data_IF_193402486542
#
_entry.id   IF_193402486542
#
_cell.length_a   1.000
_cell.length_b   1.000
_cell.length_c   1.000
_cell.angle_alpha   90.00
_cell.angle_beta   90.00
_cell.angle_gamma   90.00
#
_symmetry.space_group_name_H-M   'P 1'
#
loop_
_entity.id
_entity.type
_entity.pdbx_description
1 polymer ?
#
# COMPACT_ATOMS: atom_id res chain seq x y z
N UNK A 1 19.03 38.24 -51.56
CA UNK A 1 18.31 38.29 -49.90
C UNK A 1 17.41 38.11 -49.54
N UNK A 2 16.08 37.61 -50.64
CA UNK A 2 14.70 37.14 -50.49
C UNK A 2 14.54 35.88 -49.87
N UNK A 3 15.64 35.11 -49.92
CA UNK A 3 15.19 33.68 -49.55
C UNK A 3 15.24 33.13 -47.93
N UNK A 4 16.02 33.59 -47.51
CA UNK A 4 16.40 33.74 -45.59
C UNK A 4 14.83 33.58 -45.13
N UNK A 5 14.17 34.76 -45.49
CA UNK A 5 13.32 35.37 -44.86
C UNK A 5 11.41 34.33 -45.12
N UNK A 6 11.34 33.74 -45.76
CA UNK A 6 10.70 32.60 -46.43
C UNK A 6 10.65 31.62 -45.07
N UNK A 7 12.00 30.78 -45.24
CA UNK A 7 11.90 29.65 -44.70
C UNK A 7 11.58 29.76 -42.76
N UNK A 8 12.23 31.03 -42.19
CA UNK A 8 11.82 31.84 -41.09
C UNK A 8 10.62 31.94 -40.40
N UNK A 9 10.07 32.18 -41.67
CA UNK A 9 8.42 32.24 -41.42
C UNK A 9 7.46 31.05 -41.51
N UNK A 10 8.47 29.78 -42.70
CA UNK A 10 7.39 28.50 -42.52
C UNK A 10 7.89 28.29 -40.97
N UNK A 11 8.95 28.20 -41.07
CA UNK A 11 9.40 27.10 -39.19
C UNK A 11 8.52 28.13 -38.41
N UNK A 12 8.26 29.20 -38.24
CA UNK A 12 7.40 30.02 -37.11
C UNK A 12 6.21 29.36 -37.23
N UNK A 13 5.26 29.36 -38.51
CA UNK A 13 4.11 29.05 -38.41
C UNK A 13 4.51 27.49 -38.06
N UNK A 14 5.05 26.54 -38.28
CA UNK A 14 5.13 25.17 -37.86
C UNK A 14 5.66 25.22 -36.41
N UNK A 15 6.32 25.93 -35.67
CA UNK A 15 6.38 25.83 -34.39
C UNK A 15 5.35 26.77 -33.64
N UNK A 16 4.39 27.52 -34.15
CA UNK A 16 3.11 28.18 -33.55
C UNK A 16 2.10 26.43 -33.82
N UNK A 17 2.05 25.55 -34.64
CA UNK A 17 0.98 24.75 -35.04
C UNK A 17 1.42 23.73 -34.01
N UNK A 18 2.65 23.28 -33.95
CA UNK A 18 3.42 22.35 -33.01
C UNK A 18 2.40 22.85 -31.84
N UNK A 19 2.93 23.90 -30.86
CA UNK A 19 3.05 24.29 -30.12
C UNK A 19 0.87 24.42 -30.00
N UNK A 20 -0.13 24.60 -30.75
CA UNK A 20 -1.11 24.49 -30.56
C UNK A 20 -1.63 23.31 -30.71
N UNK A 21 -0.99 22.34 -31.34
CA UNK A 21 -1.84 20.91 -31.63
C UNK A 21 -1.02 20.78 -30.03
N UNK A 22 0.15 20.50 -29.55
CA UNK A 22 0.40 20.22 -27.84
C UNK A 22 -0.69 20.41 -26.75
N UNK A 23 -1.31 21.71 -26.81
CA UNK A 23 -1.94 22.01 -26.06
C UNK A 23 -3.44 21.57 -25.50
N UNK A 24 -3.79 21.23 -27.04
CA UNK A 24 -5.33 20.50 -27.60
C UNK A 24 -5.21 19.12 -27.29
N UNK A 25 -3.89 17.84 -27.03
CA UNK A 25 -3.52 16.88 -26.58
C UNK A 25 -3.79 16.80 -24.90
N UNK A 26 -3.15 17.83 -23.99
CA UNK A 26 -2.86 17.83 -23.12
C UNK A 26 -3.84 18.44 -21.41
N UNK A 27 -4.98 18.62 -22.12
CA UNK A 27 -5.93 19.15 -21.49
C UNK A 27 -7.05 18.99 -20.90
N UNK A 28 -7.99 17.46 -21.61
CA UNK A 28 -9.57 17.08 -21.50
C UNK A 28 -9.87 16.64 -19.72
N UNK A 29 -8.46 15.57 -19.49
CA UNK A 29 -8.78 15.33 -17.70
C UNK A 29 -8.49 16.15 -16.53
N UNK A 30 -7.81 17.16 -17.43
CA UNK A 30 -7.22 18.16 -15.66
C UNK A 30 -8.38 19.20 -15.81
N UNK A 31 -8.82 19.79 -16.68
CA UNK A 31 -10.19 20.58 -16.35
C UNK A 31 -11.23 19.93 -15.32
N UNK A 32 -11.42 18.68 -15.84
CA UNK A 32 -12.76 17.89 -14.78
C UNK A 32 -11.76 17.52 -13.30
N UNK A 33 -10.54 17.85 -13.41
CA UNK A 33 -9.96 17.46 -12.00
C UNK A 33 -9.43 18.57 -11.39
N UNK A 34 -9.41 19.87 -11.72
CA UNK A 34 -9.69 21.09 -10.90
C UNK A 34 -10.89 21.15 -10.30
N UNK A 35 -12.14 21.11 -11.13
CA UNK A 35 -13.05 20.90 -10.54
C UNK A 35 -13.84 19.97 -9.50
N UNK A 36 -12.49 19.37 -8.82
CA UNK A 36 -13.01 18.24 -7.94
C UNK A 36 -12.19 18.50 -7.04
N UNK A 37 -11.57 19.42 -6.70
CA UNK A 37 -11.02 20.06 -5.58
C UNK A 37 -11.54 20.37 -4.39
N UNK A 38 -11.64 19.86 -3.78
CA UNK A 38 -12.32 20.09 -2.42
C UNK A 38 -13.57 19.51 -2.60
N UNK A 39 -13.95 18.85 -3.27
CA UNK A 39 -15.20 17.58 -3.90
C UNK A 39 -14.70 16.25 -3.10
N UNK A 40 -16.34 15.65 -2.32
CA UNK A 40 -15.89 14.90 -1.40
C UNK A 40 -16.06 13.47 -2.70
N UNK A 41 -14.78 12.21 -3.13
CA UNK A 41 -15.01 11.19 -3.72
C UNK A 41 -16.60 10.73 -3.93
N UNK A 42 -16.53 10.73 -4.97
CA UNK A 42 -17.96 9.80 -5.24
C UNK A 42 -18.32 8.30 -4.85
N UNK A 43 -18.70 8.03 -4.27
CA UNK A 43 -18.92 6.65 -3.19
C UNK A 43 -19.45 5.85 -4.23
N UNK A 44 -18.73 4.63 -4.06
CA UNK A 44 -19.50 3.58 -4.84
C UNK A 44 -20.86 3.28 -4.34
N UNK A 45 -21.88 3.02 -4.90
CA UNK A 45 -23.18 2.66 -4.26
C UNK A 45 -23.27 0.97 -3.38
N UNK A 46 -23.18 1.03 -2.71
CA UNK A 46 -23.30 -0.80 -1.84
C UNK A 46 -24.24 -1.51 -2.46
N UNK A 47 -23.70 -2.48 -3.68
CA UNK A 47 -24.16 -3.63 -4.52
C UNK A 47 -24.26 -4.57 -3.65
N UNK A 48 -25.64 -4.81 -3.69
CA UNK A 48 -25.63 -6.20 -2.40
C UNK A 48 -26.21 -7.30 -3.42
N UNK A 49 -24.88 -8.39 -3.08
CA UNK A 49 -25.10 -9.25 -4.71
C UNK A 49 -26.39 -10.19 -4.12
N UNK A 50 -27.40 -10.81 -3.62
CA UNK A 50 -28.85 -11.03 -3.03
C UNK A 50 -29.81 -10.35 -3.72
N UNK A 51 -29.86 -8.75 -4.54
CA UNK A 51 -30.43 -8.46 -5.09
C UNK A 51 -30.00 -8.43 -6.42
N UNK A 52 -29.62 -8.92 -7.20
CA UNK A 52 -29.21 -9.38 -8.47
C UNK A 52 -29.84 -10.59 -9.20
N UNK A 53 -30.42 -11.07 -10.45
CA UNK A 53 -30.84 -12.19 -10.66
C UNK A 53 -30.07 -12.69 -11.03
N UNK A 54 -30.52 -14.13 -10.28
CA UNK A 54 -29.41 -15.43 -10.74
C UNK A 54 -28.26 -15.42 -9.07
N UNK A 55 -28.61 -14.93 -8.43
CA UNK A 55 -27.62 -14.62 -7.11
C UNK A 55 -28.06 -16.37 -6.60
N UNK A 56 -26.54 -17.21 -6.22
CA UNK A 56 -26.74 -18.22 -5.89
C UNK A 56 -25.89 -17.87 -4.64
N UNK A 57 -26.48 -18.24 -3.08
CA UNK A 57 -25.75 -18.57 -2.17
C UNK A 57 -25.01 -19.91 -2.20
N UNK A 58 -23.69 -19.28 -1.63
CA UNK A 58 -22.45 -20.37 -1.07
C UNK A 58 -22.99 -21.40 -0.14
N UNK A 59 -23.55 -22.50 -0.02
CA UNK A 59 -23.67 -23.36 0.45
C UNK A 59 -22.38 -24.12 0.92
N UNK A 60 -21.64 -24.22 2.05
CA UNK A 60 -20.06 -24.95 2.93
C UNK A 60 -20.67 -25.58 3.64
N UNK A 61 -21.72 -27.45 3.76
CA UNK A 61 -21.78 -28.11 4.44
C UNK A 61 -20.51 -28.21 5.20
N UNK A 62 -21.00 -28.50 6.54
CA UNK A 62 -19.82 -28.98 7.14
C UNK A 62 -19.84 -30.68 7.03
N UNK A 63 -18.21 -31.11 7.16
CA UNK A 63 -17.50 -32.00 7.19
C UNK A 63 -18.15 -32.65 8.43
N UNK A 64 -18.41 -33.81 8.02
CA UNK A 64 -19.06 -34.97 8.98
C UNK A 64 -17.47 -34.92 10.36
N UNK A 65 -18.13 -35.21 11.45
CA UNK A 65 -17.11 -35.35 12.52
C UNK A 65 -16.68 -36.73 12.66
N UNK A 66 -15.14 -36.79 12.58
CA UNK A 66 -14.71 -37.74 12.58
C UNK A 66 -14.12 -38.41 14.23
N UNK A 67 -14.91 -39.76 14.20
CA UNK A 67 -14.89 -40.09 15.47
C UNK A 67 -13.15 -40.57 15.93
N UNK A 68 -12.46 -39.93 16.78
CA UNK A 68 -11.36 -40.69 17.20
C UNK A 68 -11.60 -41.87 18.07
N UNK A 69 -10.48 -42.35 17.39
CA UNK A 69 -10.14 -43.93 17.77
C UNK A 69 -8.96 -43.78 18.71
N UNK A 70 -9.15 -43.88 20.10
CA UNK A 70 -8.15 -44.35 21.32
C UNK A 70 -7.64 -45.74 21.38
N UNK A 71 -6.83 -45.87 21.48
CA UNK A 71 -5.55 -46.74 21.38
C UNK A 71 -5.61 -46.98 23.25
N UNK A 72 -6.09 -48.36 24.30
CA UNK A 72 -5.62 -48.47 25.55
C UNK A 72 -4.19 -48.25 25.89
N UNK A 73 -3.07 -47.50 26.59
CA UNK A 73 -1.86 -47.76 26.75
C UNK A 73 -1.27 -47.32 25.77
N UNK A 74 -1.77 -46.12 24.70
CA UNK A 74 -0.70 -45.75 23.44
C UNK A 74 -1.27 -44.22 23.05
N UNK A 75 -0.79 -43.19 23.43
CA UNK A 75 -0.75 -41.94 23.28
C UNK A 75 -0.66 -41.35 21.40
N UNK A 76 0.03 -42.40 20.51
CA UNK A 76 -0.11 -42.18 19.70
C UNK A 76 -1.80 -42.92 18.70
N UNK A 77 -1.86 -41.72 17.81
CA UNK A 77 -2.82 -41.44 17.12
C UNK A 77 -3.35 -41.80 15.60
N UNK A 78 -3.16 -42.61 15.13
CA UNK A 78 -3.25 -43.19 13.87
C UNK A 78 -4.11 -42.15 12.71
N UNK A 79 -3.32 -41.41 11.88
CA UNK A 79 -2.60 -40.51 10.67
C UNK A 79 -1.91 -38.89 11.67
N UNK A 80 -1.73 -39.72 13.04
CA UNK A 80 -1.00 -37.58 13.27
C UNK A 80 0.69 -38.14 13.05
N UNK A 81 1.14 -36.95 12.04
CA UNK A 81 2.56 -36.96 11.39
C UNK A 81 3.74 -36.65 12.45
N UNK A 82 3.32 -36.03 13.61
CA UNK A 82 4.06 -35.64 14.53
C UNK A 82 3.53 -36.51 16.05
N UNK A 83 4.65 -36.75 16.95
CA UNK A 83 4.32 -37.11 18.66
C UNK A 83 3.63 -35.75 19.54
N UNK A 84 4.57 -34.58 19.04
CA UNK A 84 3.88 -33.33 20.09
C UNK A 84 2.66 -32.85 18.86
N UNK A 85 1.68 -32.06 19.51
CA UNK A 85 0.85 -31.57 18.65
C UNK A 85 1.36 -30.57 17.89
N UNK A 86 0.91 -31.14 16.53
CA UNK A 86 1.59 -29.89 15.47
C UNK A 86 0.41 -28.83 15.66
N UNK A 87 1.13 -27.69 15.64
CA UNK A 87 0.52 -26.16 15.67
C UNK A 87 -0.40 -25.60 14.75
N UNK A 88 -1.03 -26.54 13.68
CA UNK A 88 -1.85 -26.04 13.17
C UNK A 88 -3.39 -26.23 13.09
N UNK A 89 -4.09 -25.16 12.75
CA UNK A 89 -5.55 -25.54 12.86
C UNK A 89 -5.17 -26.79 11.55
N UNK A 90 -5.77 -28.21 11.67
CA UNK A 90 -6.09 -29.15 10.44
C UNK A 90 -7.79 -29.23 10.01
N UNK A 91 -8.70 -28.76 10.55
CA UNK A 91 -10.14 -28.62 10.52
C UNK A 91 -10.52 -27.22 9.99
N UNK A 92 -11.49 -26.78 9.37
CA UNK A 92 -12.38 -25.47 9.05
C UNK A 92 -13.11 -25.70 10.44
N UNK A 93 -12.69 -24.33 11.70
CA UNK A 93 -13.71 -24.16 12.04
C UNK A 93 -12.80 -24.46 13.88
N UNK A 94 -11.47 -25.25 13.43
CA UNK A 94 -10.46 -24.77 14.34
C UNK A 94 -9.78 -23.30 15.01
N UNK A 95 -9.80 -22.76 16.17
CA UNK A 95 -9.29 -21.63 16.86
C UNK A 95 -7.76 -21.82 17.26
N UNK A 96 -6.93 -20.86 16.95
CA UNK A 96 -5.58 -21.08 17.74
C UNK A 96 -5.30 -19.54 18.33
N UNK A 97 -5.45 -19.79 19.17
CA UNK A 97 -4.87 -18.72 20.80
C UNK A 97 -3.56 -18.28 20.78
N UNK A 98 -3.44 -17.12 19.97
CA UNK A 98 -1.58 -16.93 20.09
C UNK A 98 -1.48 -15.52 21.28
N UNK A 99 -0.94 -16.08 22.44
CA UNK A 99 -0.21 -15.33 23.30
C UNK A 99 0.79 -14.39 22.63
N UNK A 100 1.11 -13.27 22.45
CA UNK A 100 2.24 -12.41 22.46
C UNK A 100 2.31 -11.34 23.54
N UNK A 101 3.53 -11.78 24.45
CA UNK A 101 4.23 -10.88 25.11
C UNK A 101 4.92 -9.59 24.70
N UNK A 102 4.65 -8.56 24.41
CA UNK A 102 5.77 -7.39 23.75
C UNK A 102 6.44 -6.53 25.04
N UNK A 103 7.42 -6.94 25.54
CA UNK A 103 8.21 -6.57 26.47
C UNK A 103 9.09 -4.97 25.87
N UNK A 104 8.80 -4.24 25.47
CA UNK A 104 10.02 -3.34 24.30
C UNK A 104 10.39 -2.15 25.42
N UNK A 105 11.22 -1.65 25.55
CA UNK A 105 12.51 -1.21 26.14
C UNK A 105 13.30 0.12 25.40
N UNK A 106 12.88 1.36 25.28
CA UNK A 106 13.45 2.25 24.70
C UNK A 106 14.10 2.74 25.63
N UNK A 107 15.19 2.40 25.02
CA UNK A 107 16.78 3.32 26.23
C UNK A 107 16.91 4.45 25.61
N UNK A 108 16.64 5.77 26.09
CA UNK A 108 16.70 7.41 25.47
C UNK A 108 18.12 7.51 26.03
N UNK A 109 19.20 7.46 25.65
CA UNK A 109 20.40 8.41 25.93
C UNK A 109 20.70 9.40 25.80
N UNK A 110 20.17 10.96 26.39
CA UNK A 110 20.29 11.84 26.04
C UNK A 110 21.96 12.47 25.98
N UNK A 111 22.63 12.56 25.34
CA UNK A 111 24.13 12.92 25.81
C UNK A 111 24.68 14.19 24.62
N UNK A 112 23.90 15.48 25.33
CA UNK A 112 24.07 16.88 24.59
C UNK A 112 25.57 17.71 24.91
N UNK A 113 26.56 17.35 24.11
CA UNK A 113 28.16 17.85 24.29
C UNK A 113 27.64 18.56 23.43
N UNK A 114 28.78 19.79 24.41
CA UNK A 114 28.09 21.67 23.48
C UNK A 114 29.73 22.07 24.05
N UNK A 115 30.25 22.34 22.62
CA UNK A 115 31.90 22.78 22.69
C UNK A 115 31.04 24.11 22.11
N UNK A 116 32.09 24.81 22.87
CA UNK A 116 32.28 26.37 22.01
C UNK A 116 34.00 26.78 22.20
N UNK A 117 34.16 27.07 20.82
CA UNK A 117 35.98 27.24 20.95
C UNK A 117 35.79 28.88 20.53
N UNK A 118 36.02 29.65 21.37
CA UNK A 118 36.44 31.01 20.82
C UNK A 118 38.06 31.64 20.36
N UNK A 119 37.81 31.98 19.20
CA UNK A 119 39.20 32.54 19.33
C UNK A 119 39.53 34.20 18.40
N UNK A 120 39.79 34.98 19.24
CA UNK A 120 39.99 36.29 19.17
C UNK A 120 41.44 36.48 18.91
N UNK A 121 41.87 36.99 17.33
CA UNK A 121 42.64 37.23 17.13
C UNK A 121 42.82 38.81 17.41
N UNK A 122 43.51 39.42 18.19
CA UNK A 122 43.25 40.99 18.61
C UNK A 122 45.28 41.47 17.30
N UNK A 123 44.80 41.62 16.39
CA UNK A 123 45.92 41.58 15.25
C UNK A 123 46.39 43.18 15.34
N UNK A 124 46.70 43.41 16.67
CA UNK A 124 47.34 45.38 16.54
C UNK A 124 49.04 45.39 17.36
N UNK A 125 49.80 45.45 16.63
CA UNK A 125 51.78 45.59 16.43
C UNK A 125 51.75 46.83 15.44
N UNK A 126 51.93 47.55 16.29
CA UNK A 126 52.70 49.18 16.26
C UNK A 126 52.63 49.55 15.04
#
# INVERSE_FOLDING_TARGET
MSSFSSAFRLRRIAISALLLASCALGGCSSIDRLSQIGEQPKLSAIDNPTTQPGYKPVQMPMPKPEVASYNPNSLWRNGSRAFFKDQRAHQIGDLLTVTVNITDKANIANETQRSRTNSEDSGITD
#
